data_IF_477972271156
#
_entry.id   IF_477972271156
#
_cell.length_a   1.000
_cell.length_b   1.000
_cell.length_c   1.000
_cell.angle_alpha   90.00
_cell.angle_beta   90.00
_cell.angle_gamma   90.00
#
_symmetry.space_group_name_H-M   'P 1'
#
loop_
_entity.id
_entity.type
_entity.pdbx_description
1 polymer ?
#
# COMPACT_ATOMS: atom_id res chain seq x y z
N UNK A 1 -25.59 -0.83 -10.33
CA UNK A 1 -25.17 -0.09 -10.98
C UNK A 1 -24.48 0.80 -9.57
N UNK A 2 -25.43 0.93 -8.26
CA UNK A 2 -24.54 1.25 -7.12
C UNK A 2 -23.95 0.83 -6.04
N UNK A 3 -24.68 -0.82 -6.10
CA UNK A 3 -23.60 -1.75 -5.00
C UNK A 3 -22.42 -2.06 -5.67
N UNK A 4 -21.67 -2.04 -6.91
CA UNK A 4 -20.78 -2.67 -7.64
C UNK A 4 -19.46 -1.08 -6.95
N UNK A 5 -20.00 0.14 -7.12
CA UNK A 5 -19.25 1.22 -6.84
C UNK A 5 -18.75 0.84 -5.08
N UNK A 6 -19.91 0.62 -4.13
CA UNK A 6 -19.43 0.76 -2.89
C UNK A 6 -18.62 -0.48 -2.42
N UNK A 7 -18.69 -1.64 -3.02
CA UNK A 7 -18.25 -2.86 -2.95
C UNK A 7 -16.57 -2.62 -3.14
N UNK A 8 -15.96 -2.77 -4.27
CA UNK A 8 -15.04 -1.92 -4.63
C UNK A 8 -14.37 -0.90 -3.84
N UNK A 9 -15.50 0.52 -2.89
CA UNK A 9 -14.25 0.60 -2.10
C UNK A 9 -14.28 0.25 -0.84
N UNK A 10 -14.85 -0.80 -0.53
CA UNK A 10 -15.15 -1.62 0.72
C UNK A 10 -13.90 -2.05 0.77
N UNK A 11 -13.78 -3.17 -0.47
CA UNK A 11 -12.53 -4.16 -1.22
C UNK A 11 -11.44 -2.79 -0.99
N UNK A 12 -11.15 -2.27 -1.48
CA UNK A 12 -10.15 -1.12 -1.51
C UNK A 12 -9.69 -0.64 -0.52
N UNK A 13 -10.49 -0.31 0.71
CA UNK A 13 -10.41 -0.26 2.01
C UNK A 13 -9.51 -1.09 2.91
N UNK A 14 -10.14 -2.51 2.67
CA UNK A 14 -10.05 -3.81 3.40
C UNK A 14 -8.53 -3.73 3.28
N UNK A 15 -7.76 -3.23 1.90
CA UNK A 15 -6.42 -3.60 1.35
C UNK A 15 -5.90 -2.45 1.84
N UNK A 16 -5.92 -1.24 1.77
CA UNK A 16 -5.49 0.37 1.72
C UNK A 16 -5.13 0.19 3.41
N UNK A 17 -6.07 -0.04 4.65
CA UNK A 17 -5.26 -0.02 5.48
C UNK A 17 -4.11 -1.00 6.08
N UNK A 18 -3.79 -2.30 5.75
CA UNK A 18 -3.00 -2.86 5.78
C UNK A 18 -1.85 -2.50 5.14
N UNK A 19 -1.45 -2.09 3.75
CA UNK A 19 -0.86 -1.76 3.23
C UNK A 19 -0.19 -0.64 3.65
N UNK A 20 -1.01 0.59 4.34
CA UNK A 20 -0.55 1.63 4.65
C UNK A 20 0.06 1.05 6.33
N UNK A 21 -0.26 0.38 7.04
CA UNK A 21 0.44 -0.05 8.36
C UNK A 21 2.01 -0.93 7.57
N UNK A 22 1.92 -1.67 6.53
CA UNK A 22 3.45 -2.17 5.85
C UNK A 22 4.51 -0.77 5.65
N UNK A 23 3.60 0.23 4.44
CA UNK A 23 4.35 1.40 4.13
C UNK A 23 5.26 2.23 5.63
N UNK A 24 4.04 2.00 6.90
CA UNK A 24 4.54 3.05 7.99
C UNK A 24 5.97 2.04 8.37
N UNK A 25 5.62 0.65 8.59
CA UNK A 25 6.50 0.30 9.45
C UNK A 25 8.01 -0.13 8.70
N UNK A 26 7.57 -0.11 7.26
CA UNK A 26 8.86 -0.13 6.76
C UNK A 26 9.96 0.84 6.09
N UNK A 27 9.02 2.27 7.06
CA UNK A 27 10.05 3.42 6.62
C UNK A 27 9.37 4.30 5.48
N UNK A 28 8.29 4.09 4.69
CA UNK A 28 8.08 5.09 3.57
C UNK A 28 6.26 5.90 3.97
N UNK A 29 6.35 6.81 3.39
CA UNK A 29 4.62 7.36 3.89
C UNK A 29 3.59 6.31 3.10
N UNK A 30 2.82 6.32 4.19
CA UNK A 30 1.47 5.27 4.08
C UNK A 30 0.49 5.87 3.70
N UNK A 31 0.68 7.15 2.48
CA UNK A 31 -0.13 7.61 1.15
C UNK A 31 0.33 6.55 -0.05
N UNK A 32 1.49 5.80 -0.13
CA UNK A 32 1.48 4.92 -1.02
C UNK A 32 0.24 3.92 -1.50
N UNK A 33 -0.08 3.91 -0.03
CA UNK A 33 -1.29 2.39 -0.42
C UNK A 33 -2.60 3.15 -0.90
N UNK A 34 -2.98 4.36 -1.28
CA UNK A 34 -3.54 4.91 -2.33
C UNK A 34 -3.56 4.28 -3.56
N UNK A 35 -2.57 3.76 -4.02
CA UNK A 35 -2.00 3.28 -5.03
C UNK A 35 -2.93 2.06 -5.77
N UNK A 36 -3.91 0.95 -4.23
CA UNK A 36 -4.85 0.05 -4.31
C UNK A 36 -5.75 0.26 -5.59
N UNK A 37 -6.13 1.80 -5.18
CA UNK A 37 -7.27 2.43 -6.07
C UNK A 37 -7.17 2.39 -7.60
N UNK A 38 -5.67 2.07 -7.83
CA UNK A 38 -5.43 2.18 -9.70
C UNK A 38 -5.99 0.88 -10.35
N UNK A 39 -6.62 0.59 -10.64
CA UNK A 39 -7.01 -0.50 -11.65
C UNK A 39 -6.29 -1.11 -12.47
N UNK A 40 -6.16 -2.69 -12.10
CA UNK A 40 -5.14 -3.11 -12.78
C UNK A 40 -3.47 -3.24 -12.43
N UNK A 41 -2.74 -2.32 -11.74
CA UNK A 41 -1.66 -1.87 -11.88
C UNK A 41 -1.44 -1.54 -10.29
N UNK A 42 -2.12 -1.13 -9.01
CA UNK A 42 -2.12 -0.76 -7.70
C UNK A 42 -1.51 -1.67 -7.27
N UNK A 43 -1.84 -2.92 -6.54
CA UNK A 43 -1.22 -3.84 -6.45
C UNK A 43 0.08 -4.24 -6.49
N UNK A 44 0.46 -4.26 -7.84
CA UNK A 44 1.76 -4.69 -8.66
C UNK A 44 2.81 -3.40 -8.81
N UNK A 45 2.05 -2.49 -8.42
CA UNK A 45 3.30 -1.67 -8.20
C UNK A 45 3.51 -1.14 -6.96
N UNK A 46 2.62 -1.79 -6.11
CA UNK A 46 3.18 -1.44 -4.44
C UNK A 46 4.17 -2.59 -4.27
N UNK A 47 4.08 -3.92 -4.63
CA UNK A 47 5.22 -4.98 -4.38
C UNK A 47 6.18 -4.97 -5.53
N UNK A 48 6.42 -4.11 -6.65
CA UNK A 48 7.39 -3.66 -7.50
C UNK A 48 8.43 -2.62 -6.47
N UNK A 49 7.48 -1.55 -5.43
CA UNK A 49 7.71 -0.82 -4.93
C UNK A 49 8.34 -0.94 -3.88
N UNK A 50 7.94 -1.85 -3.04
CA UNK A 50 8.15 -2.55 -1.63
C UNK A 50 9.49 -3.71 -1.97
N UNK A 51 9.17 -4.25 -2.87
CA UNK A 51 10.50 -5.52 -3.16
C UNK A 51 11.93 -4.95 -3.93
N UNK A 52 11.85 -3.62 -4.38
CA UNK A 52 13.09 -3.16 -5.19
C UNK A 52 13.49 -1.81 -4.23
N UNK A 53 13.02 -1.28 -3.56
CA UNK A 53 13.32 0.02 -2.71
C UNK A 53 13.94 -0.69 -1.57
N UNK A 54 15.16 -0.01 -0.74
CA UNK A 54 15.75 -0.29 0.40
C UNK A 54 15.05 0.10 1.42
N UNK A 55 14.29 -0.93 2.48
CA UNK A 55 13.65 -0.54 3.53
C UNK A 55 13.78 0.88 4.31
N UNK A 56 13.31 1.77 4.42
CA UNK A 56 14.22 3.06 5.20
C UNK A 56 14.47 2.58 6.93
N UNK A 57 13.38 1.84 7.61
CA UNK A 57 13.33 1.31 9.09
C UNK A 57 14.02 0.42 9.33
N UNK A 58 15.40 -0.06 8.40
CA UNK A 58 16.20 -1.21 8.31
C UNK A 58 17.48 -0.25 9.06
N UNK A 59 17.71 0.84 8.80
CA UNK A 59 18.50 2.14 8.88
C UNK A 59 18.90 2.35 10.48
N UNK A 60 17.67 2.83 11.48
CA UNK A 60 18.05 2.75 12.44
C UNK A 60 18.24 1.62 13.59
N UNK A 61 18.34 0.04 12.67
CA UNK A 61 18.96 -0.85 13.85
C UNK A 61 20.21 -1.24 13.97
N UNK A 62 21.11 -0.39 13.23
CA UNK A 62 22.38 -0.46 12.76
C UNK A 62 23.64 0.39 13.93
N UNK A 63 23.11 0.94 14.49
CA UNK A 63 23.91 1.64 15.47
C UNK A 63 24.11 1.18 16.95
#
# INVERSE_FOLDING_TARGET
MFPEFGQIIIVGLMIVIPIGVIYNKAGFNPAWALLVFLPGFGLLLIFLQLGLMDWPAHKNHSE
#
